data_IF_225016514133
#
_entry.id   IF_225016514133
#
_cell.length_a   1.000
_cell.length_b   1.000
_cell.length_c   1.000
_cell.angle_alpha   90.00
_cell.angle_beta   90.00
_cell.angle_gamma   90.00
#
_symmetry.space_group_name_H-M   'P 1'
#
loop_
_entity.id
_entity.type
_entity.pdbx_description
1 polymer ?
#
# COMPACT_ATOMS: atom_id res chain seq x y z
N UNK A 1 7.19 -26.30 -58.92
CA UNK A 1 7.33 -27.36 -59.64
C UNK A 1 8.57 -27.41 -59.49
N UNK A 2 9.76 -29.02 -59.40
CA UNK A 2 11.16 -29.00 -59.44
C UNK A 2 11.59 -28.02 -60.61
N UNK A 3 13.10 -27.85 -60.01
CA UNK A 3 14.24 -28.92 -60.42
C UNK A 3 15.50 -28.73 -59.02
N UNK A 4 15.87 -30.43 -59.24
CA UNK A 4 16.92 -30.63 -58.38
C UNK A 4 18.35 -30.30 -59.18
N UNK A 5 19.25 -29.96 -58.45
CA UNK A 5 20.92 -30.16 -58.72
C UNK A 5 21.98 -30.32 -57.81
N UNK A 6 23.16 -31.26 -57.67
CA UNK A 6 23.30 -32.51 -57.08
C UNK A 6 24.77 -31.85 -56.33
N UNK A 7 24.89 -32.27 -55.46
CA UNK A 7 26.60 -32.69 -54.62
C UNK A 7 27.41 -32.28 -55.38
N UNK A 8 29.07 -31.94 -55.13
CA UNK A 8 29.58 -33.56 -54.22
C UNK A 8 30.90 -32.86 -52.46
N UNK A 9 30.30 -34.14 -51.86
CA UNK A 9 31.95 -34.57 -51.33
C UNK A 9 32.61 -33.71 -50.77
N UNK A 10 32.69 -34.84 -49.49
CA UNK A 10 34.26 -35.58 -48.86
C UNK A 10 35.24 -34.64 -47.75
N UNK A 11 35.21 -35.36 -47.02
CA UNK A 11 36.73 -35.47 -46.38
C UNK A 11 36.28 -36.20 -44.94
N UNK A 12 36.56 -37.39 -44.92
CA UNK A 12 36.97 -38.22 -43.36
C UNK A 12 38.85 -38.06 -43.22
N UNK A 13 38.49 -38.15 -41.45
CA UNK A 13 39.97 -38.47 -41.29
C UNK A 13 39.92 -38.79 -40.07
N UNK A 14 39.95 -39.83 -39.28
CA UNK A 14 40.60 -40.70 -38.23
C UNK A 14 41.86 -39.70 -37.48
N UNK A 15 41.88 -39.87 -36.48
CA UNK A 15 43.29 -40.20 -36.04
C UNK A 15 43.09 -40.89 -34.09
N UNK A 16 43.92 -40.89 -33.13
CA UNK A 16 43.95 -42.17 -31.90
C UNK A 16 44.89 -41.25 -31.36
N UNK A 17 44.06 -41.89 -29.95
CA UNK A 17 44.47 -42.21 -28.79
C UNK A 17 45.99 -41.66 -28.22
N UNK A 18 45.93 -41.34 -26.88
CA UNK A 18 46.60 -41.62 -26.02
C UNK A 18 46.06 -41.29 -24.19
N UNK A 19 46.32 -42.20 -23.31
CA UNK A 19 46.01 -42.52 -22.24
C UNK A 19 46.85 -41.79 -21.13
N UNK A 20 46.29 -41.79 -19.83
CA UNK A 20 47.44 -41.78 -18.84
C UNK A 20 46.52 -40.90 -17.44
N UNK A 21 46.46 -41.15 -16.40
CA UNK A 21 46.41 -40.57 -15.00
C UNK A 21 45.09 -41.07 -14.44
N UNK A 22 45.37 -41.84 -13.16
CA UNK A 22 43.64 -41.94 -12.11
C UNK A 22 44.10 -41.39 -10.86
N UNK A 23 42.78 -41.46 -10.18
CA UNK A 23 42.50 -40.91 -9.21
C UNK A 23 42.11 -39.54 -8.17
N UNK A 24 41.74 -39.83 -7.56
CA UNK A 24 40.62 -40.33 -7.02
C UNK A 24 39.21 -39.66 -6.60
N UNK A 25 37.83 -40.36 -6.39
CA UNK A 25 37.10 -39.55 -6.22
C UNK A 25 36.55 -38.55 -5.18
N UNK A 26 36.07 -37.93 -5.21
CA UNK A 26 35.31 -36.54 -4.25
C UNK A 26 33.70 -37.41 -4.30
N UNK A 27 33.11 -38.53 -3.23
CA UNK A 27 31.82 -38.84 -3.33
C UNK A 27 30.95 -37.31 -2.82
N UNK A 28 30.40 -36.90 -4.27
CA UNK A 28 29.46 -36.37 -3.68
C UNK A 28 28.21 -37.01 -3.51
N UNK A 29 27.38 -36.41 -2.19
CA UNK A 29 26.51 -37.46 -1.76
C UNK A 29 25.55 -37.55 -2.72
N UNK A 30 24.37 -38.60 -3.20
CA UNK A 30 22.86 -38.43 -4.34
C UNK A 30 22.08 -38.00 -3.52
N UNK A 31 21.53 -36.63 -3.88
CA UNK A 31 20.45 -36.36 -3.76
C UNK A 31 19.15 -37.45 -4.05
N UNK A 32 18.35 -37.57 -3.20
CA UNK A 32 17.16 -38.79 -3.45
C UNK A 32 16.19 -38.44 -4.44
N UNK A 33 15.97 -39.41 -4.94
CA UNK A 33 15.23 -39.62 -6.31
C UNK A 33 14.03 -39.71 -5.78
N UNK A 34 12.81 -37.65 -5.67
CA UNK A 34 11.83 -37.72 -5.73
C UNK A 34 11.27 -38.01 -7.12
N UNK A 35 10.42 -38.89 -6.91
CA UNK A 35 9.09 -39.04 -7.91
C UNK A 35 8.59 -38.21 -8.72
N UNK A 36 9.01 -38.17 -9.99
CA UNK A 36 8.76 -37.27 -11.37
C UNK A 36 7.03 -37.36 -11.38
N UNK A 37 6.25 -36.64 -11.24
CA UNK A 37 5.01 -36.91 -11.72
C UNK A 37 5.20 -37.02 -13.16
N UNK A 38 4.01 -37.52 -13.83
CA UNK A 38 3.85 -38.15 -14.71
C UNK A 38 2.93 -37.02 -15.64
N UNK A 39 3.73 -36.19 -16.60
CA UNK A 39 2.77 -35.41 -17.71
C UNK A 39 3.56 -35.03 -18.64
N UNK A 40 2.61 -35.93 -19.43
CA UNK A 40 3.04 -35.78 -20.97
C UNK A 40 1.93 -34.67 -21.38
N UNK A 41 2.32 -33.63 -22.75
CA UNK A 41 2.03 -32.62 -23.28
C UNK A 41 0.98 -32.07 -22.94
N UNK A 42 1.48 -30.36 -23.15
CA UNK A 42 1.07 -29.89 -24.67
C UNK A 42 1.59 -28.13 -24.69
N UNK A 43 1.84 -28.23 -25.80
CA UNK A 43 2.22 -26.75 -26.30
C UNK A 43 1.59 -25.61 -25.51
N UNK A 44 2.22 -24.31 -25.49
CA UNK A 44 1.25 -23.08 -24.87
C UNK A 44 2.31 -22.43 -23.62
N UNK A 45 3.23 -21.49 -23.75
CA UNK A 45 3.04 -20.60 -22.69
C UNK A 45 3.67 -20.66 -21.79
N UNK A 46 3.89 -21.51 -20.60
CA UNK A 46 4.60 -21.52 -19.22
C UNK A 46 6.09 -20.76 -19.10
N UNK A 47 6.01 -20.00 -18.51
CA UNK A 47 7.13 -19.03 -17.79
C UNK A 47 7.39 -19.38 -16.22
N UNK A 48 8.79 -20.42 -16.07
CA UNK A 48 8.95 -20.71 -14.77
C UNK A 48 9.61 -19.77 -14.02
N UNK A 49 9.16 -19.70 -13.31
CA UNK A 49 9.82 -18.56 -12.28
C UNK A 49 10.72 -19.51 -10.93
N UNK A 50 11.63 -20.26 -11.48
CA UNK A 50 11.83 -21.38 -10.89
C UNK A 50 13.14 -20.61 -9.51
N UNK A 51 13.30 -19.49 -9.57
CA UNK A 51 14.40 -18.48 -8.42
C UNK A 51 13.57 -17.66 -7.29
N UNK A 52 12.01 -18.07 -7.37
CA UNK A 52 11.34 -17.05 -6.50
C UNK A 52 10.20 -18.77 -5.56
N UNK A 53 10.21 -18.22 -4.12
CA UNK A 53 9.57 -18.99 -3.83
C UNK A 53 7.92 -18.23 -2.83
N UNK A 54 7.27 -18.99 -2.70
CA UNK A 54 5.92 -18.71 -2.19
C UNK A 54 5.12 -19.41 -0.98
N UNK A 55 5.06 -18.90 0.35
CA UNK A 55 4.46 -19.63 1.66
C UNK A 55 3.42 -19.71 1.88
N UNK A 56 2.74 -20.52 2.35
CA UNK A 56 1.40 -20.86 2.46
C UNK A 56 0.96 -20.03 3.48
N UNK A 57 1.52 -19.33 4.07
CA UNK A 57 0.93 -17.97 5.10
C UNK A 57 0.83 -16.70 3.94
N UNK A 58 1.60 -16.62 2.97
CA UNK A 58 1.89 -15.77 1.71
C UNK A 58 3.51 -14.82 1.93
N UNK A 59 4.00 -15.57 2.34
CA UNK A 59 5.44 -14.67 2.07
C UNK A 59 5.76 -15.25 1.14
N UNK A 60 6.50 -13.99 0.43
CA UNK A 60 7.58 -14.40 -0.55
C UNK A 60 9.13 -14.36 -0.60
N UNK A 61 9.46 -15.45 -1.15
CA UNK A 61 11.12 -15.16 -0.82
C UNK A 61 11.53 -15.10 -2.71
N UNK A 62 12.67 -14.08 -2.43
CA UNK A 62 13.55 -13.74 -3.28
C UNK A 62 14.84 -14.73 -3.70
N UNK A 63 15.52 -14.79 -4.94
CA UNK A 63 16.44 -15.50 -5.09
C UNK A 63 18.03 -15.36 -4.47
N UNK A 64 17.74 -14.41 -3.40
CA UNK A 64 18.73 -13.62 -2.30
C UNK A 64 18.26 -13.99 -1.31
N UNK A 65 17.49 -14.67 -0.59
CA UNK A 65 16.84 -15.49 0.29
C UNK A 65 16.08 -14.12 0.96
N UNK A 66 15.69 -13.04 0.23
CA UNK A 66 15.33 -12.09 0.88
C UNK A 66 13.92 -12.66 0.99
N UNK A 67 13.02 -12.78 2.63
CA UNK A 67 11.46 -12.91 2.25
C UNK A 67 10.63 -11.55 2.72
N UNK A 68 9.91 -11.51 2.57
CA UNK A 68 8.49 -10.28 2.49
C UNK A 68 7.25 -11.16 2.22
N UNK A 69 6.23 -10.06 2.76
CA UNK A 69 4.56 -9.79 2.70
C UNK A 69 4.29 -9.78 1.52
N UNK A 70 5.35 -8.95 0.49
CA UNK A 70 4.54 -8.35 -0.46
C UNK A 70 4.24 -6.63 0.11
N UNK A 71 4.49 -5.67 -1.19
CA UNK A 71 3.98 -4.10 -0.94
C UNK A 71 2.83 -4.03 -0.75
N UNK A 72 1.78 -3.46 0.39
CA UNK A 72 0.81 -3.27 -0.15
C UNK A 72 0.24 -2.01 -0.18
N UNK A 73 -0.74 -1.98 -1.16
CA UNK A 73 -1.23 -1.24 -2.23
C UNK A 73 -2.54 -0.61 -1.86
N UNK A 74 -2.52 0.50 -1.99
CA UNK A 74 -4.15 1.35 -1.43
C UNK A 74 -5.20 0.89 -1.28
N UNK A 75 -5.45 -0.57 -2.14
CA UNK A 75 -6.55 -0.87 -2.40
C UNK A 75 -6.91 -2.02 -1.49
N UNK A 76 -5.28 -2.10 -0.43
CA UNK A 76 -5.38 -3.24 0.56
C UNK A 76 -4.65 -4.41 0.32
N UNK A 77 -4.23 -4.84 -1.24
CA UNK A 77 -3.95 -6.07 -1.31
C UNK A 77 -2.27 -5.70 -1.33
N UNK A 78 -1.33 -7.07 -0.91
CA UNK A 78 -0.39 -7.20 -1.30
C UNK A 78 0.36 -7.84 -2.57
N UNK A 79 1.10 -6.97 -3.02
CA UNK A 79 1.54 -7.38 -4.26
C UNK A 79 3.40 -7.47 -4.10
N UNK A 80 3.71 -7.83 -5.52
CA UNK A 80 5.12 -8.38 -5.64
C UNK A 80 5.51 -8.22 -7.09
N UNK A 81 6.68 -7.66 -7.36
CA UNK A 81 7.19 -7.56 -8.44
C UNK A 81 7.96 -8.78 -8.93
N UNK A 82 7.91 -9.58 -9.69
CA UNK A 82 8.96 -10.67 -10.11
C UNK A 82 9.84 -10.34 -11.43
N UNK A 83 10.76 -10.55 -10.71
CA UNK A 83 11.70 -10.27 -12.17
C UNK A 83 12.53 -11.45 -12.85
N UNK A 84 12.52 -11.47 -14.11
CA UNK A 84 13.66 -12.67 -14.83
C UNK A 84 13.36 -12.46 -16.08
N UNK A 85 15.03 -12.52 -16.61
CA UNK A 85 15.47 -12.05 -17.66
C UNK A 85 14.78 -10.50 -18.70
N UNK A 86 14.84 -9.22 -17.89
CA UNK A 86 14.29 -8.26 -18.21
C UNK A 86 12.81 -8.31 -18.30
N UNK A 87 11.47 -9.57 -18.05
CA UNK A 87 10.70 -9.04 -18.05
C UNK A 87 10.17 -8.59 -16.27
N UNK A 88 9.33 -7.55 -15.70
CA UNK A 88 8.82 -7.15 -14.30
C UNK A 88 7.78 -6.67 -14.45
N UNK A 89 6.98 -7.89 -14.26
CA UNK A 89 5.89 -8.05 -13.93
C UNK A 89 4.14 -8.29 -12.61
N UNK A 90 4.18 -7.68 -12.10
CA UNK A 90 3.60 -7.16 -10.70
C UNK A 90 2.46 -8.47 -10.66
N UNK A 91 2.76 -9.09 -9.51
CA UNK A 91 1.58 -10.29 -8.74
C UNK A 91 0.68 -9.58 -7.63
N UNK A 92 -0.53 -10.11 -7.89
CA UNK A 92 -1.15 -10.40 -6.19
C UNK A 92 -0.73 -11.56 -5.66
N UNK A 93 0.05 -11.31 -5.06
CA UNK A 93 -0.15 -12.15 -3.20
C UNK A 93 -0.56 -13.48 -2.94
N UNK A 94 -2.01 -12.73 -2.58
CA UNK A 94 -3.36 -14.16 -2.25
C UNK A 94 -3.33 -14.57 -3.45
N UNK A 95 -2.92 -14.14 -5.00
CA UNK A 95 -3.22 -14.91 -6.37
C UNK A 95 -2.15 -15.93 -6.49
N UNK A 96 -0.89 -15.95 -5.84
CA UNK A 96 0.01 -16.45 -5.94
C UNK A 96 0.09 -17.76 -5.40
N UNK A 97 -0.47 -17.64 -3.81
CA UNK A 97 -1.01 -18.30 -3.27
C UNK A 97 -1.83 -19.70 -3.12
N UNK A 98 -3.32 -18.68 -4.00
CA UNK A 98 -4.29 -19.38 -4.12
C UNK A 98 -3.78 -20.51 -5.10
N UNK A 99 -2.84 -20.06 -6.62
CA UNK A 99 -2.75 -20.96 -7.35
C UNK A 99 -1.82 -21.79 -7.30
N UNK A 100 -0.76 -21.72 -5.65
CA UNK A 100 0.34 -23.01 -5.54
C UNK A 100 -0.74 -23.92 -4.81
N UNK A 101 -1.54 -23.67 -3.53
CA UNK A 101 -1.56 -24.36 -2.33
C UNK A 101 -3.26 -24.60 -2.63
N UNK A 102 -3.88 -24.17 -3.27
CA UNK A 102 -5.40 -24.49 -3.23
C UNK A 102 -5.88 -25.07 -4.83
N UNK A 103 -6.58 -26.77 -4.54
CA UNK A 103 -6.45 -27.34 -5.42
C UNK A 103 -6.76 -26.92 -7.11
N UNK A 104 -6.40 -27.16 -7.75
CA UNK A 104 -7.01 -26.28 -9.69
C UNK A 104 -8.28 -26.73 -9.85
N UNK A 105 -8.99 -25.45 -9.99
CA UNK A 105 -10.91 -25.79 -9.86
C UNK A 105 -10.81 -25.84 -11.16
N UNK A 106 -11.86 -26.69 -12.30
CA UNK A 106 -11.96 -26.78 -13.23
C UNK A 106 -12.11 -25.20 -14.17
N UNK A 107 -11.64 -25.13 -15.38
CA UNK A 107 -11.28 -23.79 -16.41
C UNK A 107 -12.59 -22.66 -16.58
N UNK A 108 -13.81 -23.59 -16.94
CA UNK A 108 -15.26 -23.42 -16.88
C UNK A 108 -15.88 -22.18 -15.99
N UNK A 109 -15.07 -22.11 -14.53
CA UNK A 109 -16.02 -20.78 -14.19
C UNK A 109 -14.43 -20.21 -13.39
N UNK A 110 -14.81 -18.76 -14.00
CA UNK A 110 -14.15 -17.11 -14.07
C UNK A 110 -14.22 -16.97 -12.28
N UNK A 111 -13.41 -17.96 -11.54
CA UNK A 111 -13.71 -17.61 -10.22
C UNK A 111 -12.64 -16.55 -9.82
N UNK A 112 -12.70 -15.82 -8.87
CA UNK A 112 -11.95 -15.19 -8.05
C UNK A 112 -11.26 -15.43 -6.66
N UNK A 113 -10.32 -14.75 -6.03
CA UNK A 113 -9.73 -15.56 -5.41
C UNK A 113 -10.50 -14.84 -4.17
N UNK A 114 -10.78 -14.98 -3.40
CA UNK A 114 -11.58 -14.19 -1.84
C UNK A 114 -11.33 -14.51 -0.10
N UNK A 115 -10.79 -13.34 0.60
CA UNK A 115 -10.62 -13.41 1.76
C UNK A 115 -11.44 -13.76 2.70
N UNK A 116 -11.94 -14.93 3.30
CA UNK A 116 -12.67 -15.19 3.87
C UNK A 116 -12.88 -14.10 4.89
N UNK A 117 -12.11 -13.64 6.02
CA UNK A 117 -12.54 -12.65 7.02
C UNK A 117 -12.28 -11.26 6.55
N UNK A 118 -12.07 -10.72 4.71
CA UNK A 118 -12.37 -9.70 4.31
C UNK A 118 -11.18 -8.80 4.35
N UNK A 119 -9.95 -9.57 4.99
CA UNK A 119 -8.83 -8.39 5.47
C UNK A 119 -7.97 -9.09 4.12
N UNK A 120 -8.12 -8.01 3.02
CA UNK A 120 -6.86 -8.37 1.42
C UNK A 120 -5.22 -8.36 2.12
N UNK A 121 -4.89 -7.98 3.16
CA UNK A 121 -3.56 -8.56 3.11
C UNK A 121 -3.01 -9.97 3.83
N UNK A 122 -4.47 -10.45 4.77
CA UNK A 122 -4.53 -11.53 5.12
C UNK A 122 -4.18 -12.96 4.14
N UNK A 123 -3.21 -12.74 3.41
CA UNK A 123 -2.80 -13.89 2.59
C UNK A 123 -2.51 -15.80 3.05
N UNK A 124 -3.15 -15.70 4.08
CA UNK A 124 -2.95 -17.41 4.57
C UNK A 124 -3.68 -17.94 3.61
N UNK A 125 -2.78 -19.56 3.40
CA UNK A 125 -4.03 -20.20 2.34
C UNK A 125 -5.07 -20.68 3.37
N UNK A 126 -5.47 -20.53 3.87
CA UNK A 126 -6.69 -21.39 5.23
C UNK A 126 -7.77 -19.95 5.02
N UNK A 127 -7.20 -18.79 4.70
CA UNK A 127 -8.27 -17.54 4.48
C UNK A 127 -8.53 -17.58 3.34
N UNK A 128 -7.65 -18.27 1.86
CA UNK A 128 -7.97 -18.01 0.65
C UNK A 128 -8.76 -18.85 0.25
N UNK A 129 -10.00 -18.33 -0.41
CA UNK A 129 -10.63 -19.71 -1.29
C UNK A 129 -11.06 -18.95 -2.74
N UNK A 130 -11.24 -20.35 -3.55
CA UNK A 130 -11.77 -19.51 -5.17
C UNK A 130 -13.37 -19.75 -4.94
N UNK A 131 -14.38 -18.23 -5.02
CA UNK A 131 -15.42 -17.69 -5.66
C UNK A 131 -15.86 -17.59 -6.65
N UNK A 132 -17.27 -17.50 -7.35
CA UNK A 132 -17.80 -16.51 -7.88
C UNK A 132 -18.16 -15.28 -7.99
N UNK A 133 -17.89 -14.10 -9.13
CA UNK A 133 -17.94 -13.17 -8.91
C UNK A 133 -19.14 -12.64 -8.45
N UNK A 134 -20.38 -13.27 -8.28
CA UNK A 134 -21.62 -12.97 -7.99
C UNK A 134 -21.43 -13.39 -6.19
N UNK A 135 -20.61 -14.04 -6.06
CA UNK A 135 -20.57 -14.75 -4.84
C UNK A 135 -19.37 -13.23 -3.86
N UNK A 136 -18.45 -13.28 -4.53
CA UNK A 136 -17.69 -12.10 -3.97
C UNK A 136 -18.43 -11.04 -3.71
N UNK A 137 -19.22 -10.15 -5.19
CA UNK A 137 -19.93 -9.05 -4.59
C UNK A 137 -21.20 -9.07 -3.76
N UNK A 138 -21.59 -10.21 -3.35
CA UNK A 138 -22.55 -9.87 -2.12
C UNK A 138 -21.99 -10.12 -0.73
N UNK A 139 -20.76 -10.72 -0.60
CA UNK A 139 -19.77 -10.53 0.67
C UNK A 139 -19.35 -9.33 0.78
N UNK A 140 -19.16 -8.52 -0.02
CA UNK A 140 -18.44 -7.27 -0.32
C UNK A 140 -19.73 -6.31 -0.23
N UNK A 141 -21.00 -6.38 -0.33
CA UNK A 141 -21.93 -5.46 0.19
C UNK A 141 -22.55 -6.10 1.42
N UNK A 142 -22.37 -6.86 1.75
CA UNK A 142 -22.79 -7.60 3.44
C UNK A 142 -21.84 -6.80 4.57
N UNK A 143 -20.81 -6.43 4.27
CA UNK A 143 -19.63 -6.48 5.01
C UNK A 143 -18.98 -4.41 4.78
N UNK A 144 -19.88 -3.91 4.17
CA UNK A 144 -20.38 -2.88 4.32
C UNK A 144 -20.51 -1.58 5.38
N UNK A 145 -20.06 -0.90 6.37
CA UNK A 145 -21.13 0.24 6.73
C UNK A 145 -21.54 0.76 6.01
N UNK A 146 -22.93 1.49 5.92
CA UNK A 146 -23.61 2.42 5.48
C UNK A 146 -22.63 3.94 5.18
N UNK A 147 -21.66 4.09 5.18
CA UNK A 147 -21.11 5.58 4.76
C UNK A 147 -20.63 5.20 3.39
N UNK A 148 -21.61 5.71 2.58
CA UNK A 148 -21.31 6.06 1.60
C UNK A 148 -21.22 7.42 1.05
N UNK A 149 -20.25 8.13 -0.25
CA UNK A 149 -20.33 9.36 -1.13
C UNK A 149 -21.99 9.61 -1.29
N UNK A 150 -22.64 9.05 -0.76
CA UNK A 150 -24.38 9.57 -1.96
C UNK A 150 -24.74 10.21 -0.30
N UNK A 151 -24.08 10.11 0.33
CA UNK A 151 -24.43 10.73 1.82
C UNK A 151 -24.47 12.58 1.37
N UNK A 152 -23.02 12.79 0.34
CA UNK A 152 -22.88 14.33 0.16
C UNK A 152 -24.51 14.71 -1.61
N UNK A 153 -25.07 13.62 -1.56
CA UNK A 153 -26.29 13.89 -2.57
C UNK A 153 -27.08 13.95 -1.85
N UNK A 154 -27.06 13.83 -1.26
CA UNK A 154 -28.84 14.00 -0.20
C UNK A 154 -28.64 15.11 0.34
N UNK A 155 -29.42 16.13 -0.53
CA UNK A 155 -29.88 17.52 -0.32
C UNK A 155 -30.72 17.41 1.44
N UNK A 156 -30.23 18.47 2.18
CA UNK A 156 -31.33 18.53 4.20
C UNK A 156 -32.40 19.23 3.27
N UNK A 157 -33.60 18.31 3.97
CA UNK A 157 -34.75 19.21 3.66
C UNK A 157 -35.35 19.36 5.25
N UNK A 158 -36.55 20.60 4.98
CA UNK A 158 -37.31 20.68 6.21
C UNK A 158 -38.57 19.43 6.40
N UNK A 159 -39.11 19.12 7.06
CA UNK A 159 -40.29 18.73 7.40
C UNK A 159 -41.39 18.77 7.96
N UNK A 160 -42.40 19.45 7.96
CA UNK A 160 -43.56 19.63 8.47
C UNK A 160 -44.22 18.31 8.82
N UNK A 161 -44.60 18.03 10.41
CA UNK A 161 -45.29 16.74 11.00
C UNK A 161 -47.06 17.32 10.75
N UNK A 162 -47.75 16.29 10.57
CA UNK A 162 -49.23 16.56 10.99
C UNK A 162 -49.73 17.08 12.12
N UNK A 163 -50.63 17.78 12.41
CA UNK A 163 -51.07 18.51 13.24
C UNK A 163 -50.11 19.38 13.60
N UNK A 164 -48.52 19.75 13.39
CA UNK A 164 -47.61 20.73 13.85
C UNK A 164 -47.52 21.98 12.94
N UNK A 165 -46.87 22.88 13.38
CA UNK A 165 -46.71 24.01 13.22
C UNK A 165 -45.59 24.50 12.46
N UNK A 166 -44.40 23.55 13.47
CA UNK A 166 -42.91 23.66 13.02
C UNK A 166 -42.75 23.08 11.62
N UNK A 167 -41.37 23.46 11.54
CA UNK A 167 -40.25 22.83 10.71
C UNK A 167 -39.10 22.33 11.66
N UNK A 168 -38.74 20.88 11.10
CA UNK A 168 -37.85 20.17 11.25
C UNK A 168 -36.86 20.13 10.73
N UNK A 169 -35.82 20.60 10.69
CA UNK A 169 -34.47 19.97 9.77
C UNK A 169 -34.10 18.70 10.06
N UNK A 170 -34.06 17.88 8.64
CA UNK A 170 -33.39 16.86 8.08
C UNK A 170 -31.99 16.69 7.60
N UNK A 171 -30.77 16.14 7.85
CA UNK A 171 -29.67 16.29 7.08
C UNK A 171 -29.78 16.30 5.79
N UNK A 172 -30.23 14.98 5.71
CA UNK A 172 -30.77 14.40 4.28
C UNK A 172 -32.20 14.05 3.80
N UNK A 173 -32.75 13.84 2.78
CA UNK A 173 -34.08 13.40 2.60
C UNK A 173 -33.95 11.86 2.79
N UNK A 174 -32.96 11.30 3.04
CA UNK A 174 -32.96 9.42 3.32
C UNK A 174 -33.40 9.59 4.79
N UNK A 175 -32.88 10.35 5.94
CA UNK A 175 -33.59 10.53 7.06
C UNK A 175 -34.87 10.99 6.99
N UNK A 176 -35.39 11.69 6.32
CA UNK A 176 -36.91 12.21 6.24
C UNK A 176 -37.32 10.66 5.45
N UNK A 177 -37.30 9.93 4.81
CA UNK A 177 -37.32 8.87 4.27
C UNK A 177 -37.59 7.67 5.90
N UNK A 178 -36.59 7.81 6.54
CA UNK A 178 -36.73 6.39 7.46
C UNK A 178 -38.00 7.49 8.52
N UNK A 179 -37.72 8.43 9.10
CA UNK A 179 -38.65 9.13 9.80
C UNK A 179 -39.85 8.65 9.44
N UNK A 180 -40.28 9.09 8.19
CA UNK A 180 -42.24 9.55 7.82
C UNK A 180 -42.43 8.21 6.99
N UNK A 181 -41.93 7.17 6.63
CA UNK A 181 -42.38 5.83 5.92
C UNK A 181 -42.31 6.72 4.25
N UNK A 182 -42.39 8.23 4.18
CA UNK A 182 -42.80 8.57 2.74
C UNK A 182 -41.38 8.31 1.42
N UNK A 183 -41.02 8.12 0.41
CA UNK A 183 -40.22 7.68 -0.50
C UNK A 183 -39.47 8.70 -0.91
N UNK A 184 -38.35 8.83 -0.85
CA UNK A 184 -37.17 9.94 -1.05
C UNK A 184 -38.04 10.57 -2.57
N UNK A 185 -38.45 10.05 -3.36
CA UNK A 185 -39.01 10.14 -4.60
C UNK A 185 -40.20 11.48 -4.67
N UNK A 186 -41.23 10.98 -3.89
CA UNK A 186 -41.94 11.78 -3.28
C UNK A 186 -41.58 12.94 -2.33
N UNK A 187 -40.56 12.86 -1.29
CA UNK A 187 -40.29 14.13 -1.10
C UNK A 187 -39.67 15.43 -1.92
N UNK A 188 -39.17 14.38 -2.89
CA UNK A 188 -38.28 15.44 -4.03
C UNK A 188 -39.57 16.03 -4.10
N UNK A 189 -40.33 15.46 -5.12
CA UNK A 189 -42.14 16.15 -6.01
C UNK A 189 -42.36 17.03 -4.98
N UNK A 190 -42.44 17.34 -3.49
CA UNK A 190 -43.13 18.10 -2.63
C UNK A 190 -41.92 19.30 -2.48
N UNK A 191 -40.56 18.67 -2.69
CA UNK A 191 -39.43 19.84 -2.47
C UNK A 191 -39.33 20.79 -4.06
N UNK A 192 -39.72 20.07 -5.21
CA UNK A 192 -39.58 20.65 -6.38
C UNK A 192 -41.14 21.48 -6.62
N UNK A 193 -42.38 21.76 -5.37
CA UNK A 193 -43.64 22.39 -5.53
C UNK A 193 -44.69 21.91 -6.26
N UNK A 194 -44.28 20.61 -6.87
CA UNK A 194 -44.85 19.43 -7.69
C UNK A 194 -46.46 18.85 -6.56
N UNK A 195 -45.90 18.99 -5.38
CA UNK A 195 -47.41 18.44 -4.42
C UNK A 195 -47.34 19.14 -3.16
N UNK A 196 -48.61 19.40 -2.26
CA UNK A 196 -48.38 20.70 -1.58
C UNK A 196 -48.22 19.85 0.22
N UNK A 197 -48.42 18.47 0.16
CA UNK A 197 -47.96 17.50 1.17
C UNK A 197 -48.42 16.11 0.60
N UNK A 198 -47.76 15.27 1.40
CA UNK A 198 -47.80 13.77 1.33
C UNK A 198 -48.11 13.14 2.51
N UNK A 199 -49.21 12.33 2.77
CA UNK A 199 -49.72 11.78 3.87
C UNK A 199 -50.03 12.89 5.11
N UNK A 200 -50.22 13.91 4.94
CA UNK A 200 -50.08 14.73 5.86
C UNK A 200 -48.74 15.58 6.14
N UNK A 201 -47.47 14.98 5.56
CA UNK A 201 -46.27 15.47 5.51
C UNK A 201 -46.11 16.51 4.53
N UNK A 202 -45.30 17.91 5.00
CA UNK A 202 -44.80 18.54 4.01
C UNK A 202 -43.59 18.74 3.99
N UNK A 203 -42.82 19.37 2.66
CA UNK A 203 -41.48 19.06 2.71
C UNK A 203 -40.98 20.03 1.69
N UNK A 204 -39.49 20.70 2.35
CA UNK A 204 -39.19 21.51 1.63
C UNK A 204 -38.23 21.97 1.67
N UNK A 205 -36.85 22.16 0.09
CA UNK A 205 -35.63 21.90 0.76
C UNK A 205 -35.33 22.65 1.36
N UNK A 206 -34.19 22.40 1.97
CA UNK A 206 -33.30 22.97 3.24
C UNK A 206 -31.84 23.22 2.20
N UNK A 207 -31.80 24.81 3.02
CA UNK A 207 -30.35 25.09 2.38
C UNK A 207 -29.69 24.38 3.26
N UNK A 208 -28.31 24.37 2.50
CA UNK A 208 -27.22 23.69 3.85
C UNK A 208 -27.18 25.22 4.84
N UNK A 209 -26.91 24.39 6.17
CA UNK A 209 -26.74 25.03 7.40
C UNK A 209 -25.15 26.03 6.88
N UNK A 210 -25.64 27.00 6.67
CA UNK A 210 -24.16 28.08 6.25
C UNK A 210 -23.12 27.46 7.29
N UNK A 211 -21.91 27.22 6.53
CA UNK A 211 -20.91 26.75 7.43
C UNK A 211 -20.69 27.26 9.06
N UNK A 212 -20.91 26.94 9.50
CA UNK A 212 -20.45 26.98 10.89
C UNK A 212 -19.63 28.23 11.55
N UNK A 213 -20.34 29.14 11.68
CA UNK A 213 -19.09 30.54 12.26
C UNK A 213 -18.50 29.67 13.52
N UNK A 214 -17.00 28.86 13.42
CA UNK A 214 -16.79 28.95 14.48
C UNK A 214 -16.32 29.81 15.24
N UNK A 215 -16.91 29.78 16.58
CA UNK A 215 -16.92 31.35 17.46
C UNK A 215 -15.45 31.51 18.22
N UNK A 216 -14.42 32.01 17.35
CA UNK A 216 -12.89 32.20 17.16
C UNK A 216 -12.25 32.27 16.25
N UNK A 217 -12.63 32.36 15.05
CA UNK A 217 -11.59 31.86 13.64
C UNK A 217 -11.21 33.49 13.40
N UNK A 218 -10.04 33.65 13.13
CA UNK A 218 -9.58 34.76 12.96
C UNK A 218 -8.87 34.55 11.15
N UNK A 219 -9.04 35.43 10.25
CA UNK A 219 -9.05 35.17 9.26
C UNK A 219 -7.69 36.35 8.63
N UNK A 220 -6.96 35.89 7.63
CA UNK A 220 -5.97 36.60 7.46
C UNK A 220 -5.41 36.76 5.78
N UNK A 221 -5.26 37.58 5.21
CA UNK A 221 -4.30 37.38 3.83
C UNK A 221 -3.73 36.15 3.44
N UNK A 222 -3.85 34.97 2.98
CA UNK A 222 -3.15 34.34 1.98
C UNK A 222 -1.53 34.74 2.07
N UNK A 223 -0.97 34.26 2.41
CA UNK A 223 0.66 34.40 1.92
C UNK A 223 1.34 33.06 1.30
N UNK A 224 1.95 33.54 0.18
CA UNK A 224 2.98 32.22 -0.56
C UNK A 224 3.77 31.83 0.38
N UNK A 225 3.62 30.42 0.80
CA UNK A 225 4.87 30.02 1.75
C UNK A 225 6.55 30.00 1.22
N UNK A 226 6.28 30.19 -0.35
CA UNK A 226 7.82 30.00 -1.35
C UNK A 226 8.27 31.75 -1.56
N UNK A 227 7.51 31.94 -1.82
CA UNK A 227 7.88 33.95 -2.45
C UNK A 227 7.39 34.31 -1.29
N UNK A 228 6.62 34.62 0.07
CA UNK A 228 6.29 35.43 0.86
C UNK A 228 5.28 36.40 0.57
N UNK A 229 4.98 36.31 -0.78
CA UNK A 229 3.74 37.91 -1.23
C UNK A 229 2.91 37.56 -0.73
N UNK A 230 1.73 38.49 -0.61
CA UNK A 230 0.68 38.14 -0.61
C UNK A 230 -0.42 37.80 -1.40
N UNK A 231 -1.44 36.35 -1.47
CA UNK A 231 -2.24 36.06 -2.38
C UNK A 231 -3.53 36.97 -2.65
N UNK A 232 -3.64 37.74 -3.90
CA UNK A 232 -4.44 38.70 -3.78
C UNK A 232 -5.63 38.01 -4.50
N UNK A 233 -7.03 38.78 -3.57
CA UNK A 233 -8.15 37.76 -3.21
C UNK A 233 -8.07 36.71 -2.66
N UNK A 234 -7.59 36.03 -1.47
CA UNK A 234 -7.65 34.74 -1.01
C UNK A 234 -7.09 35.16 0.53
N UNK A 235 -7.74 34.08 1.56
CA UNK A 235 -7.89 34.33 2.82
C UNK A 235 -7.91 32.85 3.37
N UNK A 236 -6.83 32.99 4.50
CA UNK A 236 -7.11 31.74 5.01
C UNK A 236 -7.26 32.00 7.10
N UNK A 237 -8.15 30.96 7.44
CA UNK A 237 -8.30 31.05 8.85
C UNK A 237 -7.57 30.34 9.65
N UNK A 238 -7.34 31.18 10.85
CA UNK A 238 -6.72 30.33 12.08
C UNK A 238 -6.94 28.69 12.38
N UNK A 239 -8.15 28.11 11.46
CA UNK A 239 -8.35 26.96 11.58
C UNK A 239 -7.69 26.03 10.47
N UNK A 240 -7.52 26.63 9.52
CA UNK A 240 -7.04 26.41 8.28
C UNK A 240 -8.15 25.76 7.26
N UNK A 241 -8.93 26.99 7.33
CA UNK A 241 -9.74 26.94 6.13
C UNK A 241 -9.23 28.24 4.75
N UNK A 242 -9.49 28.24 3.70
CA UNK A 242 -9.60 28.76 2.84
C UNK A 242 -10.47 29.42 2.23
N UNK A 243 -10.59 30.78 1.73
CA UNK A 243 -12.07 31.59 1.38
C UNK A 243 -11.40 32.23 0.43
N UNK A 244 -11.92 32.47 -1.25
CA UNK A 244 -12.05 33.21 -2.12
C UNK A 244 -12.89 34.30 -1.75
N UNK A 245 -12.27 35.68 -2.07
CA UNK A 245 -13.03 36.75 -2.09
C UNK A 245 -13.83 36.81 -2.77
N UNK A 246 -13.64 35.99 -4.26
CA UNK A 246 -14.69 36.28 -5.54
C UNK A 246 -15.86 35.45 -5.20
N UNK A 247 -15.94 34.04 -4.30
CA UNK A 247 -17.38 33.56 -4.53
C UNK A 247 -17.68 33.45 -2.65
N UNK A 248 -16.75 34.13 -1.91
CA UNK A 248 -17.07 33.69 -0.50
C UNK A 248 -17.08 32.80 0.12
N UNK A 249 -16.48 31.60 -0.62
CA UNK A 249 -17.04 30.41 0.09
C UNK A 249 -15.67 29.99 0.98
N UNK A 250 -16.20 29.63 2.23
CA UNK A 250 -14.41 29.35 2.79
C UNK A 250 -14.75 27.70 2.55
N UNK A 251 -13.49 26.66 2.79
CA UNK A 251 -13.70 25.44 2.94
C UNK A 251 -12.33 24.88 3.30
N UNK A 252 -11.93 23.12 3.69
CA UNK A 252 -10.59 23.15 3.79
C UNK A 252 -9.88 22.41 2.95
N UNK A 253 -10.20 22.82 1.46
CA UNK A 253 -9.85 22.11 0.55
C UNK A 253 -9.59 20.60 0.22
N UNK A 254 -8.96 20.23 -0.42
CA UNK A 254 -9.08 18.48 -0.65
C UNK A 254 -7.93 17.52 -0.07
N UNK A 255 -8.23 16.71 0.98
CA UNK A 255 -7.64 15.48 1.31
C UNK A 255 -6.96 14.66 0.35
N UNK A 256 -5.55 14.58 0.22
CA UNK A 256 -4.61 14.04 -0.31
C UNK A 256 -4.12 12.68 0.11
N UNK A 257 -3.92 11.61 -0.14
CA UNK A 257 -3.56 10.27 0.11
C UNK A 257 -2.18 10.13 1.54
N UNK A 258 -1.58 10.79 1.45
CA UNK A 258 -0.52 11.24 2.64
C UNK A 258 -1.45 11.69 3.43
N UNK A 259 -2.55 12.47 3.49
CA UNK A 259 -2.61 12.61 5.07
C UNK A 259 -2.98 14.29 4.99
N UNK A 260 -1.97 15.12 4.05
CA UNK A 260 -2.50 16.31 4.27
C UNK A 260 -3.62 17.19 3.29
N UNK A 261 -3.99 18.09 3.82
CA UNK A 261 -4.78 19.13 3.01
C UNK A 261 -4.13 19.93 1.90
N UNK A 262 -4.90 20.38 1.36
CA UNK A 262 -4.32 21.21 -0.36
C UNK A 262 -5.19 21.86 -0.52
N UNK A 263 -5.22 23.03 -1.16
CA UNK A 263 -6.09 23.84 -2.31
C UNK A 263 -5.04 24.31 -3.34
N UNK A 264 -5.92 24.27 -4.68
CA UNK A 264 -5.24 24.91 -6.10
C UNK A 264 -6.27 26.56 -6.06
N UNK A 265 -5.08 27.24 -5.71
CA UNK A 265 -5.21 29.24 -6.07
C UNK A 265 -4.05 29.39 -7.54
N UNK A 266 -4.69 29.85 -8.05
CA UNK A 266 -4.28 30.39 -9.33
C UNK A 266 -3.36 29.57 -10.05
N UNK A 267 -3.81 28.40 -10.18
CA UNK A 267 -2.97 27.70 -11.20
C UNK A 267 -1.94 26.73 -10.34
N UNK A 268 -1.94 26.75 -8.93
CA UNK A 268 -0.55 26.59 -7.90
C UNK A 268 -1.14 25.86 -6.97
N UNK A 269 -0.91 24.60 -6.52
CA UNK A 269 -1.18 23.82 -5.76
C UNK A 269 -0.18 24.23 -4.32
N UNK A 270 -1.18 24.58 -3.17
CA UNK A 270 -0.69 24.80 -2.11
C UNK A 270 -1.27 23.86 -0.73
N UNK A 271 0.00 23.23 0.34
CA UNK A 271 -0.84 22.39 1.07
C UNK A 271 -1.05 23.69 2.43
N UNK A 272 -1.62 23.36 2.98
CA UNK A 272 -2.79 24.10 3.72
C UNK A 272 -2.38 24.44 5.48
N UNK A 273 -1.94 23.67 5.66
CA UNK A 273 -0.71 23.80 7.04
C UNK A 273 0.45 25.03 6.84
N UNK A 274 1.16 25.08 5.04
CA UNK A 274 1.75 25.95 5.53
C UNK A 274 1.61 27.14 4.82
N UNK A 275 0.35 26.95 4.13
CA UNK A 275 -0.33 28.66 3.98
C UNK A 275 -0.47 29.56 5.56
N UNK A 276 -1.45 28.56 6.43
CA UNK A 276 -1.45 28.84 8.03
C UNK A 276 -0.25 29.48 8.47
N UNK A 277 0.84 28.53 8.30
CA UNK A 277 1.85 28.39 9.22
C UNK A 277 2.70 29.94 8.86
N UNK A 278 2.68 30.42 7.34
CA UNK A 278 2.93 31.59 7.06
C UNK A 278 1.83 32.67 7.00
N UNK A 279 0.98 32.70 6.74
CA UNK A 279 -0.07 34.28 6.60
C UNK A 279 0.09 33.94 8.72
N UNK A 280 -0.28 33.09 9.31
CA UNK A 280 -0.27 33.71 11.08
C UNK A 280 1.27 33.47 12.15
N UNK A 281 1.95 32.92 11.39
CA UNK A 281 3.79 32.66 12.08
C UNK A 281 4.21 33.80 11.82
N UNK A 282 4.30 33.74 10.22
CA UNK A 282 5.20 34.77 9.58
C UNK A 282 6.53 34.32 9.05
N UNK A 283 7.54 34.83 8.53
CA UNK A 283 8.34 34.26 8.05
C UNK A 283 9.37 33.06 8.78
N UNK A 284 9.40 32.04 8.20
CA UNK A 284 10.66 31.48 8.73
C UNK A 284 12.20 32.33 9.40
N UNK A 285 12.37 31.82 10.75
CA UNK A 285 13.21 32.52 11.57
C UNK A 285 14.61 32.15 11.27
N UNK A 286 14.57 30.85 10.64
CA UNK A 286 16.52 30.34 10.12
C UNK A 286 15.64 29.05 9.01
N UNK A 287 17.27 29.46 8.31
CA UNK A 287 16.67 28.54 7.14
C UNK A 287 16.92 27.00 7.18
N UNK A 288 17.42 26.69 8.43
CA UNK A 288 17.06 25.18 9.10
C UNK A 288 15.53 24.96 9.66
N UNK A 289 14.71 25.95 10.07
CA UNK A 289 13.91 25.66 10.18
C UNK A 289 12.27 25.87 9.42
N UNK A 290 12.67 25.52 8.16
CA UNK A 290 11.95 25.63 6.88
C UNK A 290 10.63 24.75 6.88
N UNK A 291 10.62 23.47 7.90
CA UNK A 291 9.79 22.57 7.79
C UNK A 291 8.67 22.81 9.02
N UNK A 292 7.36 22.51 8.63
CA UNK A 292 6.02 23.00 9.58
C UNK A 292 5.28 21.29 10.02
N UNK A 293 6.03 21.18 11.05
CA UNK A 293 5.01 20.60 11.91
C UNK A 293 3.97 20.54 12.35
N UNK A 294 3.42 19.33 12.49
CA UNK A 294 1.86 19.42 13.56
C UNK A 294 2.52 18.58 15.04
N UNK A 295 1.74 19.40 15.78
CA UNK A 295 2.31 19.70 17.18
C UNK A 295 2.07 18.03 18.19
N UNK A 296 0.43 17.46 17.49
CA UNK A 296 -0.01 16.55 17.94
C UNK A 296 0.20 14.95 16.67
N UNK A 297 0.83 15.80 16.21
CA UNK A 297 1.54 14.49 14.97
C UNK A 297 -0.17 14.31 13.87
N UNK A 298 -1.20 15.06 13.97
CA UNK A 298 -2.55 15.13 13.19
C UNK A 298 -2.65 16.24 12.08
N UNK A 299 -1.80 15.41 11.00
CA UNK A 299 -1.60 16.15 9.52
C UNK A 299 -3.30 17.00 9.28
N UNK A 300 -4.26 15.99 9.84
CA UNK A 300 -5.58 17.16 9.42
C UNK A 300 -5.92 18.17 9.94
N UNK A 301 -5.47 18.56 11.38
CA UNK A 301 -5.25 19.67 12.37
C UNK A 301 -4.30 20.82 12.14
N UNK A 302 -4.89 21.91 10.87
CA UNK A 302 -4.05 22.84 10.28
C UNK A 302 -4.61 23.80 11.58
N UNK A 303 -4.97 23.74 12.63
CA UNK A 303 -5.23 25.35 13.42
C UNK A 303 -3.80 25.67 13.64
N UNK A 304 -3.97 26.74 13.69
CA UNK A 304 -2.09 27.63 13.63
C UNK A 304 -1.61 27.16 15.35
N UNK A 305 -2.52 27.09 16.12
CA UNK A 305 -1.72 26.68 17.55
C UNK A 305 -1.29 25.34 17.50
N UNK A 306 -1.79 24.42 16.44
CA UNK A 306 -0.80 23.01 16.23
C UNK A 306 0.13 22.75 15.18
N UNK A 307 0.71 24.46 15.06
CA UNK A 307 1.89 24.52 13.96
C UNK A 307 2.78 24.96 14.52
N UNK A 308 3.92 24.89 14.18
CA UNK A 308 5.46 25.09 14.56
C UNK A 308 6.36 24.88 13.28
N UNK A 309 7.09 25.84 13.44
CA UNK A 309 8.18 25.54 12.19
C UNK A 309 9.54 24.90 12.93
N UNK A 310 9.89 23.99 12.54
CA UNK A 310 10.97 23.04 13.07
C UNK A 310 12.03 22.49 12.10
N UNK A 311 13.62 22.15 12.36
CA UNK A 311 14.65 21.48 11.46
C UNK A 311 13.70 19.98 10.69
N UNK A 312 14.84 19.55 9.84
CA UNK A 312 14.52 18.32 9.54
C UNK A 312 14.93 17.31 10.51
N UNK A 313 15.95 17.49 11.64
CA UNK A 313 16.16 16.52 12.62
C UNK A 313 15.05 16.48 13.58
N UNK A 314 15.26 17.60 13.82
CA UNK A 314 13.33 18.03 14.62
C UNK A 314 12.41 17.09 14.13
N UNK A 315 11.87 17.46 13.16
CA UNK A 315 10.92 16.96 12.70
C UNK A 315 10.78 14.98 12.86
N UNK A 316 12.08 15.05 12.23
CA UNK A 316 11.78 13.26 12.46
C UNK A 316 12.28 12.88 13.81
N UNK A 317 12.69 13.42 14.78
CA UNK A 317 13.11 13.00 15.77
C UNK A 317 11.05 13.12 16.54
N UNK A 318 10.37 13.77 16.08
CA UNK A 318 8.96 14.03 16.62
C UNK A 318 8.31 13.16 16.02
N UNK A 319 8.37 12.27 14.37
CA UNK A 319 7.92 11.08 13.85
C UNK A 319 8.23 9.92 14.64
N UNK A 320 9.42 9.92 15.15
CA UNK A 320 9.67 8.82 15.79
C UNK A 320 8.71 8.52 17.39
N UNK A 321 8.72 9.26 17.83
CA UNK A 321 9.09 9.87 19.38
C UNK A 321 7.14 9.75 19.34
N UNK A 322 6.34 10.60 18.78
CA UNK A 322 5.20 11.25 18.62
C UNK A 322 4.00 10.09 17.98
N UNK A 323 4.76 9.94 16.45
CA UNK A 323 4.12 8.73 15.69
C UNK A 323 4.36 7.89 15.34
N UNK A 324 5.24 7.08 16.57
CA UNK A 324 6.03 5.58 16.73
C UNK A 324 5.79 5.51 15.58
N UNK A 325 6.47 5.88 14.51
CA UNK A 325 7.42 5.61 13.03
C UNK A 325 8.63 4.36 13.73
N UNK A 326 8.12 3.43 13.39
CA UNK A 326 8.62 1.97 13.17
C UNK A 326 10.19 2.57 12.40
N UNK A 327 11.67 1.85 12.56
CA UNK A 327 12.32 1.61 11.55
C UNK A 327 12.19 0.82 10.54
N UNK A 328 12.53 1.55 9.08
CA UNK A 328 11.70 -0.03 7.88
C UNK A 328 12.10 -0.84 8.07
N UNK A 329 11.65 -2.34 8.52
CA UNK A 329 12.11 -3.74 8.67
C UNK A 329 12.97 -3.76 9.95
N UNK A 330 12.13 -5.41 10.08
CA UNK A 330 12.43 -6.08 10.90
C UNK A 330 14.01 -6.19 10.91
N UNK A 331 14.90 -6.32 12.44
CA UNK A 331 16.47 -6.30 12.28
C UNK A 331 16.92 -7.72 11.54
N UNK A 332 17.30 -7.63 10.83
CA UNK A 332 17.90 -9.54 10.10
C UNK A 332 19.02 -9.42 10.92
N UNK A 333 18.68 -11.05 11.15
CA UNK A 333 19.90 -11.81 11.69
C UNK A 333 21.08 -12.85 11.07
N UNK A 334 22.33 -12.15 11.42
CA UNK A 334 23.05 -12.62 11.12
C UNK A 334 23.75 -13.92 11.97
N UNK A 335 24.75 -14.46 10.99
CA UNK A 335 25.65 -15.25 11.68
C UNK A 335 27.25 -15.32 11.53
N UNK A 336 27.88 -15.30 12.24
CA UNK A 336 29.23 -14.98 12.34
C UNK A 336 29.89 -16.30 12.50
N UNK A 337 31.13 -16.54 11.59
CA UNK A 337 32.26 -17.49 12.15
C UNK A 337 33.53 -16.77 12.33
N UNK A 338 34.52 -17.31 12.45
CA UNK A 338 35.92 -17.10 12.41
C UNK A 338 36.77 -17.42 11.47
N UNK A 339 36.98 -17.59 10.45
CA UNK A 339 37.66 -18.09 9.33
C UNK A 339 38.22 -19.21 9.87
N UNK A 340 38.07 -20.40 8.82
CA UNK A 340 38.51 -21.74 9.41
C UNK A 340 38.00 -22.95 10.36
N UNK A 341 36.91 -21.86 11.29
CA UNK A 341 35.81 -22.35 12.32
C UNK A 341 35.04 -23.22 11.68
N UNK A 342 34.60 -24.06 12.40
CA UNK A 342 33.27 -25.15 11.86
C UNK A 342 31.72 -24.19 12.60
N UNK A 343 32.10 -23.59 13.67
CA UNK A 343 30.89 -23.01 14.62
C UNK A 343 30.86 -21.48 14.38
N UNK A 344 29.51 -21.36 14.30
CA UNK A 344 28.33 -20.80 13.88
C UNK A 344 27.94 -19.53 14.75
N UNK A 345 27.75 -18.51 14.95
CA UNK A 345 27.44 -17.31 16.14
C UNK A 345 26.70 -16.66 15.49
N UNK A 346 25.11 -16.99 16.18
CA UNK A 346 23.79 -16.60 15.96
C UNK A 346 23.95 -14.46 16.35
N UNK A 347 23.58 -13.22 15.63
CA UNK A 347 23.10 -12.30 15.93
C UNK A 347 22.15 -11.67 16.07
N UNK A 348 21.68 -11.42 16.51
CA UNK A 348 20.09 -10.53 16.00
C UNK A 348 19.92 -9.67 15.17
N UNK A 349 21.39 -9.10 14.44
CA UNK A 349 21.48 -8.14 13.97
C UNK A 349 22.96 -8.37 13.49
N UNK A 350 22.96 -7.44 12.09
CA UNK A 350 24.21 -6.98 11.31
C UNK A 350 24.67 -5.50 12.15
N UNK A 351 24.07 -5.18 13.13
CA UNK A 351 24.28 -3.84 14.11
C UNK A 351 24.63 -4.64 14.86
N UNK A 352 24.37 -5.51 15.64
CA UNK A 352 24.63 -6.29 16.94
C UNK A 352 26.11 -7.02 16.60
N UNK A 353 26.46 -7.10 15.62
CA UNK A 353 26.98 -8.16 15.26
C UNK A 353 28.19 -7.15 15.65
N UNK A 354 28.27 -6.10 14.54
CA UNK A 354 28.98 -4.43 14.41
C UNK A 354 29.25 -4.71 16.17
N UNK A 355 28.48 -4.39 16.88
CA UNK A 355 28.60 -3.86 18.44
C UNK A 355 29.72 -4.74 18.97
N UNK A 356 29.32 -6.13 19.19
CA UNK A 356 30.18 -7.34 19.96
C UNK A 356 31.43 -7.64 19.25
N UNK A 357 31.82 -7.50 18.02
CA UNK A 357 32.92 -7.79 17.33
C UNK A 357 33.68 -6.59 17.18
N UNK A 358 33.38 -5.32 17.39
CA UNK A 358 34.16 -4.00 17.03
C UNK A 358 34.34 -4.43 15.52
N UNK A 359 33.27 -4.23 14.44
CA UNK A 359 33.00 -4.57 13.53
C UNK A 359 32.63 -3.48 12.48
N UNK A 360 33.05 -2.90 11.14
CA UNK A 360 31.60 -2.00 10.62
C UNK A 360 30.59 -2.56 9.95
N UNK A 361 29.24 -2.36 10.25
CA UNK A 361 27.91 -2.58 10.25
C UNK A 361 28.18 -2.87 8.83
N UNK A 362 28.60 -2.10 7.93
CA UNK A 362 28.59 -1.95 6.55
C UNK A 362 29.67 -3.22 5.60
N UNK A 363 30.39 -3.67 6.34
CA UNK A 363 31.44 -4.58 6.01
C UNK A 363 30.99 -5.92 6.18
N UNK A 364 29.79 -5.96 7.30
CA UNK A 364 29.38 -7.30 8.00
C UNK A 364 28.23 -7.71 6.62
N UNK A 365 27.47 -6.19 6.53
CA UNK A 365 26.50 -6.41 5.55
C UNK A 365 27.12 -6.63 4.14
N UNK A 366 27.94 -6.02 3.23
CA UNK A 366 28.95 -6.55 2.40
C UNK A 366 29.44 -7.80 2.39
N UNK A 367 29.78 -8.88 3.18
CA UNK A 367 30.39 -10.34 3.58
C UNK A 367 28.87 -11.20 3.31
N UNK A 368 27.94 -10.73 4.35
CA UNK A 368 26.72 -11.68 3.61
C UNK A 368 25.94 -11.40 2.18
N UNK A 369 26.36 -10.33 1.82
CA UNK A 369 25.79 -10.30 0.04
C UNK A 369 26.83 -10.88 -0.78
N UNK A 370 27.76 -11.51 -0.29
CA UNK A 370 28.95 -12.23 -1.10
C UNK A 370 29.86 -11.04 -1.87
N UNK A 371 29.78 -9.88 -1.56
CA UNK A 371 30.79 -8.34 -2.08
C UNK A 371 32.35 -8.86 -1.59
N UNK A 372 32.27 -8.97 -0.42
CA UNK A 372 33.39 -9.48 0.16
C UNK A 372 33.50 -11.07 1.52
N UNK A 373 34.65 -11.66 0.68
CA UNK A 373 34.18 -13.37 1.37
C UNK A 373 34.66 -13.06 3.35
N UNK A 374 35.54 -12.30 3.66
CA UNK A 374 35.67 -11.98 5.22
C UNK A 374 35.70 -10.30 5.79
N UNK A 375 35.86 -10.29 6.81
CA UNK A 375 35.34 -8.68 7.49
C UNK A 375 36.38 -8.94 8.70
N UNK A 376 37.36 -8.58 8.89
CA UNK A 376 38.14 -8.69 10.62
C UNK A 376 38.46 -10.09 10.93
N UNK A 377 38.64 -10.87 9.95
CA UNK A 377 38.93 -12.52 9.90
C UNK A 377 37.43 -13.46 10.26
N UNK A 378 36.40 -12.57 10.38
CA UNK A 378 35.15 -13.56 10.24
C UNK A 378 34.41 -13.51 8.50
N UNK A 379 33.89 -14.49 8.92
CA UNK A 379 32.99 -14.96 7.53
C UNK A 379 31.28 -14.57 8.21
N UNK A 380 30.51 -13.62 7.32
CA UNK A 380 28.79 -13.67 7.82
C UNK A 380 27.69 -14.28 6.43
N UNK A 381 26.75 -14.72 7.32
CA UNK A 381 25.75 -14.81 6.38
C UNK A 381 24.58 -14.38 7.17
N UNK A 382 23.35 -14.60 5.84
CA UNK A 382 22.21 -14.15 6.74
C UNK A 382 21.91 -15.35 7.82
N UNK A 383 21.06 -15.36 8.51
CA UNK A 383 20.40 -16.31 9.29
C UNK A 383 18.86 -15.77 9.16
N UNK A 384 18.14 -16.79 8.82
CA UNK A 384 16.61 -16.78 8.75
C UNK A 384 16.30 -16.85 9.87
N UNK A 385 15.06 -16.74 10.29
CA UNK A 385 14.33 -16.58 11.74
C UNK A 385 13.81 -18.19 11.47
N UNK A 386 13.13 -19.02 12.60
CA UNK A 386 12.68 -20.22 12.06
C UNK A 386 11.41 -20.17 11.37
N UNK A 387 10.94 -20.74 10.46
CA UNK A 387 9.96 -21.50 9.20
C UNK A 387 8.92 -21.29 10.72
N UNK A 388 8.07 -20.83 10.55
CA UNK A 388 6.26 -20.52 11.29
C UNK A 388 6.15 -21.67 10.93
N UNK A 389 5.08 -22.24 12.47
CA UNK A 389 4.69 -23.61 12.62
C UNK A 389 4.00 -24.36 11.40
N UNK A 390 4.19 -25.34 10.60
CA UNK A 390 4.10 -25.50 9.52
C UNK A 390 3.49 -24.57 8.26
N UNK A 391 4.66 -23.88 8.12
CA UNK A 391 4.79 -22.97 7.22
C UNK A 391 5.51 -23.45 5.93
N UNK A 392 4.73 -24.62 4.61
CA UNK A 392 5.00 -24.75 3.33
C UNK A 392 5.75 -23.57 2.42
N UNK A 393 6.53 -24.25 1.55
CA UNK A 393 7.31 -23.06 0.35
C UNK A 393 6.88 -24.03 -0.49
N UNK A 394 6.54 -23.25 -1.88
CA UNK A 394 6.50 -23.88 -3.30
C UNK A 394 7.19 -23.18 -4.01
N UNK A 395 7.87 -23.95 -5.44
CA UNK A 395 8.45 -22.63 -6.08
C UNK A 395 7.30 -21.81 -7.20
N UNK A 396 7.34 -20.80 -7.71
CA UNK A 396 6.74 -20.40 -8.16
C UNK A 396 6.59 -20.29 -9.77
N UNK A 397 5.77 -21.14 -10.15
CA UNK A 397 5.21 -21.50 -11.22
C UNK A 397 4.22 -20.25 -12.04
N UNK A 398 4.18 -19.72 -12.92
CA UNK A 398 3.09 -18.58 -13.31
C UNK A 398 3.01 -19.03 -14.86
N UNK A 399 1.78 -19.13 -14.84
CA UNK A 399 1.12 -18.59 -16.69
C UNK A 399 1.19 -17.61 -16.77
N UNK A 400 1.56 -16.96 -17.74
CA UNK A 400 1.56 -15.39 -18.20
C UNK A 400 0.78 -15.24 -19.35
#
# INVERSE_FOLDING_TARGET
MLVLRAVPNVAVCQHAFRVGGVSPAIVRRPCSPQVAPPFHCLQHGCLFFCTWQVSSHGRVQNKRGHIHWGHRRPDGYCSIHLLRQGMNKEFLVHRLVAAHFLPSQSVANRLVVHHKDGVRHNNHVSNLEYVSQSQNMKSFYASRPLHSKHAARCKPVLVRFPGHYDWRYLSAMKEACLQTGVSCYHIRKCCEGNATHIRGYSFLCAEPLRPLQIASEVWHCAVDPRSGSVIAGWRVSSSGRVQSATTGRAHWGSLSSNGYWYVHIRGSTYSVHKLVARSFLGPVHSKEERFVNHKDGNKENNHVDNLEYVTASANSHHAYAVLGHKPSGAPRPVKGRRCGSVEWTEYESATAAARILRLHRTAITKCCRGGISQTGGFEFTYWQPPTLDGEEWRDVVVFV
#
